data_IF_918425615355
#
_entry.id   IF_918425615355
#
_cell.length_a   1.000
_cell.length_b   1.000
_cell.length_c   1.000
_cell.angle_alpha   90.00
_cell.angle_beta   90.00
_cell.angle_gamma   90.00
#
_symmetry.space_group_name_H-M   'P 1'
#
loop_
_entity.id
_entity.type
_entity.pdbx_description
1 polymer ?
#
# COMPACT_ATOMS: atom_id res chain seq x y z
N UNK A 1 14.75 -27.15 68.48
CA UNK A 1 16.09 -25.55 68.63
C UNK A 1 16.12 -25.77 67.08
N UNK A 2 15.50 -25.48 66.13
CA UNK A 2 15.35 -24.12 65.54
C UNK A 2 16.98 -23.63 64.42
N UNK A 3 16.60 -23.46 62.76
CA UNK A 3 15.37 -23.08 62.04
C UNK A 3 15.06 -23.43 61.04
N UNK A 4 14.00 -22.84 60.59
CA UNK A 4 13.74 -23.47 59.16
C UNK A 4 14.06 -21.94 58.64
N UNK A 5 14.73 -22.02 57.36
CA UNK A 5 14.28 -20.73 55.96
C UNK A 5 15.19 -21.22 54.88
N UNK A 6 14.94 -21.03 53.54
CA UNK A 6 13.71 -20.28 52.85
C UNK A 6 14.40 -20.18 51.55
N UNK A 7 13.74 -20.21 50.73
CA UNK A 7 13.25 -19.50 49.19
C UNK A 7 14.38 -19.97 48.43
N UNK A 8 14.68 -20.78 47.67
CA UNK A 8 14.79 -20.70 46.10
C UNK A 8 14.03 -19.17 45.53
N UNK A 9 14.48 -18.26 45.29
CA UNK A 9 13.97 -16.97 44.28
C UNK A 9 15.36 -16.40 43.43
N UNK A 10 15.17 -16.93 42.26
CA UNK A 10 15.75 -16.52 41.06
C UNK A 10 15.28 -15.52 40.93
N UNK A 11 15.73 -14.50 40.20
CA UNK A 11 15.40 -13.34 40.29
C UNK A 11 15.01 -13.34 38.66
N UNK A 12 13.87 -14.05 38.63
CA UNK A 12 13.49 -14.02 36.70
C UNK A 12 13.46 -12.83 35.96
N UNK A 13 14.93 -12.43 35.30
CA UNK A 13 14.45 -11.10 35.16
C UNK A 13 13.93 -11.72 33.47
N UNK A 14 12.52 -11.78 33.66
CA UNK A 14 11.76 -11.58 32.20
C UNK A 14 12.06 -9.78 31.75
N UNK A 15 12.86 -10.01 30.35
CA UNK A 15 12.69 -8.57 29.93
C UNK A 15 11.31 -8.31 29.64
N UNK A 16 10.63 -7.24 30.05
CA UNK A 16 9.85 -6.60 29.79
C UNK A 16 10.15 -5.98 28.90
N UNK A 17 9.83 -6.39 27.43
CA UNK A 17 9.92 -6.18 26.03
C UNK A 17 8.47 -4.76 26.41
N UNK A 18 8.27 -3.65 26.88
CA UNK A 18 7.89 -2.50 26.48
C UNK A 18 7.35 -2.54 25.28
N UNK A 19 6.42 -3.04 24.70
CA UNK A 19 5.62 -3.49 23.28
C UNK A 19 6.00 -1.41 22.51
N UNK A 20 5.61 -0.65 23.08
CA UNK A 20 5.64 0.38 23.01
C UNK A 20 7.18 1.31 22.47
N UNK A 21 8.29 0.71 23.61
CA UNK A 21 10.00 1.17 22.93
C UNK A 21 10.44 0.82 22.36
N UNK A 22 9.83 -0.87 21.84
CA UNK A 22 10.65 -1.67 20.56
C UNK A 22 10.48 -1.02 19.61
N UNK A 23 9.32 -0.21 19.15
CA UNK A 23 8.92 0.62 17.69
C UNK A 23 9.75 1.63 17.37
N UNK A 24 10.81 2.15 18.28
CA UNK A 24 11.88 3.02 17.51
C UNK A 24 12.55 1.96 16.46
N UNK A 25 12.05 1.21 15.75
CA UNK A 25 12.33 0.79 14.27
C UNK A 25 12.49 2.04 13.12
N UNK A 26 12.95 2.09 12.39
CA UNK A 26 13.20 2.87 10.74
C UNK A 26 12.37 1.92 10.20
N UNK A 27 10.75 2.43 10.30
CA UNK A 27 9.33 2.08 10.05
C UNK A 27 9.28 2.68 8.28
N UNK A 28 10.43 3.23 8.02
CA UNK A 28 10.91 3.40 7.06
C UNK A 28 12.26 3.28 6.54
N UNK A 29 12.83 2.91 4.91
CA UNK A 29 12.11 1.62 4.34
C UNK A 29 12.14 0.66 4.65
N UNK A 30 9.92 0.11 3.61
CA UNK A 30 9.35 -1.04 3.86
C UNK A 30 10.48 -1.74 3.46
N UNK A 31 10.79 -3.15 3.88
CA UNK A 31 11.56 -4.21 3.51
C UNK A 31 10.93 -4.72 2.16
N UNK A 32 12.11 -5.13 1.22
CA UNK A 32 11.48 -5.62 -0.19
C UNK A 32 10.40 -6.58 -0.28
N UNK A 33 10.16 -7.69 0.58
CA UNK A 33 9.39 -8.57 0.81
C UNK A 33 7.95 -7.59 1.15
N UNK A 34 7.96 -7.20 1.89
CA UNK A 34 6.95 -5.59 2.14
C UNK A 34 6.50 -5.23 0.74
N UNK A 35 7.24 -4.85 0.14
CA UNK A 35 7.18 -4.17 -1.28
C UNK A 35 6.28 -4.93 -2.12
N UNK A 36 7.11 -6.62 -2.62
CA UNK A 36 6.20 -7.36 -2.96
C UNK A 36 5.09 -7.68 -2.66
N UNK A 37 4.68 -8.13 -1.47
CA UNK A 37 3.82 -8.02 -0.78
C UNK A 37 2.46 -7.02 -1.36
N UNK A 38 3.02 -5.72 -1.05
CA UNK A 38 2.44 -4.96 -1.95
C UNK A 38 1.83 -5.07 -3.34
N UNK A 39 2.91 -5.02 -3.73
CA UNK A 39 2.71 -5.46 -5.32
C UNK A 39 1.50 -6.55 -5.71
N UNK A 40 1.75 -7.62 -5.08
CA UNK A 40 1.24 -8.75 -5.30
C UNK A 40 -0.81 -8.64 -4.91
N UNK A 41 -0.59 -7.78 -4.01
CA UNK A 41 -2.06 -7.82 -3.41
C UNK A 41 -2.86 -6.57 -4.53
N UNK A 42 -2.36 -5.63 -5.05
CA UNK A 42 -2.12 -4.50 -6.66
C UNK A 42 -2.95 -5.25 -7.18
N UNK A 43 -1.99 -6.61 -8.00
CA UNK A 43 -2.25 -7.54 -8.85
C UNK A 43 -3.34 -7.78 -8.79
N UNK A 44 -3.76 -8.59 -7.83
CA UNK A 44 -5.17 -9.09 -7.16
C UNK A 44 -5.95 -8.44 -6.86
N UNK A 45 -6.25 -6.97 -6.71
CA UNK A 45 -6.65 -6.08 -6.90
C UNK A 45 -7.59 -5.56 -7.81
N UNK A 46 -6.37 -5.71 -9.10
CA UNK A 46 -6.57 -5.35 -10.11
C UNK A 46 -6.81 -6.23 -11.57
N UNK A 47 -6.82 -6.97 -11.16
CA UNK A 47 -7.01 -8.54 -12.02
C UNK A 47 -8.48 -9.57 -11.56
N UNK A 48 -8.61 -9.17 -10.10
CA UNK A 48 -9.71 -10.13 -9.75
C UNK A 48 -11.41 -9.37 -9.85
N UNK A 49 -12.65 -9.76 -9.99
CA UNK A 49 -13.59 -9.12 -10.07
C UNK A 49 -13.97 -8.45 -8.98
N UNK A 50 -13.41 -7.72 -8.40
CA UNK A 50 -13.86 -6.37 -7.13
C UNK A 50 -15.09 -5.26 -7.96
N UNK A 51 -15.45 -4.31 -7.00
CA UNK A 51 -16.14 -3.36 -7.01
C UNK A 51 -15.80 -2.40 -7.98
N UNK A 52 -14.08 -1.91 -8.53
CA UNK A 52 -13.46 -1.99 -8.70
C UNK A 52 -13.81 -2.16 -10.61
N UNK A 53 -13.48 -3.29 -10.55
CA UNK A 53 -13.97 -3.97 -11.82
C UNK A 53 -14.96 -3.52 -12.48
N UNK A 54 -16.51 -3.30 -11.90
CA UNK A 54 -17.53 -3.35 -12.39
C UNK A 54 -17.67 -1.94 -12.54
N UNK A 55 -16.79 -1.34 -12.07
CA UNK A 55 -16.48 0.60 -12.61
C UNK A 55 -15.93 0.46 -13.71
N UNK A 56 -14.62 -0.25 -13.62
CA UNK A 56 -13.70 0.37 -14.60
C UNK A 56 -13.11 -0.42 -15.48
N UNK A 57 -13.58 -1.90 -15.51
CA UNK A 57 -13.59 -3.12 -15.66
C UNK A 57 -12.41 -4.01 -15.60
N UNK A 58 -12.27 -4.85 -15.72
CA UNK A 58 -11.04 -6.10 -15.22
C UNK A 58 -9.73 -5.79 -16.09
N UNK A 59 -8.49 -5.66 -15.50
CA UNK A 59 -7.15 -6.31 -15.97
C UNK A 59 -6.83 -7.26 -16.24
N UNK A 60 -6.18 -7.80 -17.13
CA UNK A 60 -5.57 -8.69 -17.44
C UNK A 60 -4.30 -8.93 -16.55
N UNK A 61 -3.95 -10.22 -15.99
CA UNK A 61 -2.71 -10.08 -15.62
C UNK A 61 -1.41 -9.48 -15.46
N UNK A 62 -1.29 -9.73 -16.77
CA UNK A 62 -0.07 -8.97 -17.50
C UNK A 62 0.17 -7.47 -17.17
N UNK A 63 -0.95 -6.95 -17.58
CA UNK A 63 -1.31 -5.18 -17.07
C UNK A 63 -1.71 -5.38 -16.02
N UNK A 64 -2.06 -5.51 -14.82
CA UNK A 64 -2.17 -5.70 -13.61
C UNK A 64 -1.07 -5.44 -13.01
N UNK A 65 -0.01 -6.71 -13.36
CA UNK A 65 1.59 -6.50 -12.95
C UNK A 65 2.21 -5.74 -13.56
N UNK A 66 2.48 -5.23 -14.63
CA UNK A 66 2.73 -4.10 -14.83
C UNK A 66 2.53 -2.80 -14.42
N UNK A 67 1.04 -2.51 -14.31
CA UNK A 67 0.90 -1.15 -13.34
C UNK A 67 0.93 -1.16 -11.80
N UNK A 68 0.54 -2.79 -11.37
CA UNK A 68 1.36 -2.58 -9.99
C UNK A 68 2.51 -2.67 -9.42
N UNK A 69 3.57 -3.19 -10.55
CA UNK A 69 5.18 -2.81 -10.22
C UNK A 69 5.25 -1.20 -10.45
N UNK A 70 4.94 -0.45 -11.14
CA UNK A 70 4.66 0.54 -11.60
C UNK A 70 4.32 1.75 -10.24
N UNK A 71 2.72 1.68 -10.16
CA UNK A 71 2.62 2.14 -8.97
C UNK A 71 3.17 1.85 -7.37
N UNK A 72 3.67 0.94 -7.54
CA UNK A 72 4.61 0.88 -6.10
C UNK A 72 5.79 1.56 -6.27
N UNK A 73 6.20 1.61 -7.63
CA UNK A 73 8.19 2.09 -7.25
C UNK A 73 7.97 3.22 -7.39
N UNK A 74 6.71 4.00 -7.92
CA UNK A 74 6.43 5.85 -7.92
C UNK A 74 5.87 5.86 -6.81
N UNK A 75 5.37 5.48 -5.83
CA UNK A 75 5.28 5.35 -4.65
C UNK A 75 5.98 5.37 -3.65
N UNK A 76 6.73 4.36 -3.61
CA UNK A 76 7.87 4.30 -3.03
C UNK A 76 9.22 5.64 -3.25
N UNK A 77 9.24 5.47 -4.56
CA UNK A 77 10.15 6.93 -4.71
C UNK A 77 9.80 8.08 -4.07
N UNK A 78 8.19 8.66 -4.52
CA UNK A 78 7.64 9.65 -4.06
C UNK A 78 7.71 9.84 -2.29
N UNK A 79 7.43 8.53 -1.72
CA UNK A 79 7.70 8.21 -0.44
C UNK A 79 9.01 8.77 0.41
N UNK A 80 9.84 7.70 -0.55
CA UNK A 80 11.50 8.00 -0.19
C UNK A 80 12.00 9.60 -0.26
N UNK A 81 11.69 9.84 -1.13
CA UNK A 81 11.92 11.53 -1.21
C UNK A 81 11.42 12.45 0.18
N UNK A 82 9.82 11.88 0.37
CA UNK A 82 9.29 12.81 1.53
C UNK A 82 10.16 12.04 2.77
N UNK A 83 10.65 11.27 2.58
CA UNK A 83 11.06 10.68 4.09
C UNK A 83 12.42 11.32 4.25
N UNK A 84 13.02 11.99 3.36
CA UNK A 84 14.74 12.86 3.57
C UNK A 84 14.47 14.03 4.11
N UNK A 85 12.82 14.60 4.20
CA UNK A 85 12.34 15.32 4.70
C UNK A 85 11.31 15.45 5.92
N UNK A 86 10.74 14.13 5.92
CA UNK A 86 10.12 14.47 7.50
C UNK A 86 10.86 13.03 8.25
N UNK A 87 11.19 13.62 9.15
CA UNK A 87 11.47 13.22 10.80
C UNK A 87 11.01 11.63 11.15
N UNK A 88 9.20 11.66 10.78
CA UNK A 88 8.76 10.63 11.13
C UNK A 88 8.45 9.58 9.92
N UNK A 89 8.89 8.00 10.09
CA UNK A 89 8.71 6.96 9.49
C UNK A 89 7.37 6.62 9.21
N UNK A 90 6.48 7.43 9.83
CA UNK A 90 5.05 6.15 10.39
C UNK A 90 4.42 7.47 9.46
N UNK A 91 5.05 8.65 9.38
CA UNK A 91 4.14 9.68 7.99
C UNK A 91 4.46 9.41 6.84
N UNK A 92 6.06 9.28 6.82
CA UNK A 92 6.40 8.49 5.79
C UNK A 92 5.14 7.31 5.33
N UNK A 93 5.28 6.52 5.98
CA UNK A 93 4.79 5.17 5.66
C UNK A 93 3.18 5.73 5.30
N UNK A 94 2.30 6.06 6.09
CA UNK A 94 1.26 7.00 5.02
C UNK A 94 1.02 7.09 4.43
N UNK A 95 1.86 8.22 3.60
CA UNK A 95 2.34 9.23 2.34
C UNK A 95 2.08 7.79 1.60
N UNK A 96 3.36 6.92 1.91
CA UNK A 96 3.24 5.46 0.81
C UNK A 96 1.77 5.20 0.53
N UNK A 97 1.12 4.66 1.53
CA UNK A 97 -0.11 4.09 1.56
C UNK A 97 -1.05 5.06 0.68
N UNK A 98 -1.09 6.26 0.80
CA UNK A 98 -1.92 7.05 0.06
C UNK A 98 -1.56 7.37 -1.09
N UNK A 99 -0.54 7.50 -1.73
CA UNK A 99 0.37 7.70 -2.68
C UNK A 99 -0.20 5.85 -3.73
N UNK A 100 0.04 4.82 -2.98
CA UNK A 100 -0.68 3.50 -3.83
C UNK A 100 -1.95 3.74 -4.14
N UNK A 101 -2.94 3.82 -3.15
CA UNK A 101 -4.00 4.22 -3.37
C UNK A 101 -5.02 4.88 -4.30
N UNK A 102 -4.12 6.19 -4.46
CA UNK A 102 -4.28 7.42 -5.89
C UNK A 102 -3.87 7.11 -6.67
N UNK A 103 -2.66 6.23 -7.27
CA UNK A 103 -2.12 5.92 -8.34
C UNK A 103 -3.02 4.93 -8.95
N UNK A 104 -3.39 3.78 -7.87
CA UNK A 104 -3.96 2.99 -8.31
C UNK A 104 -5.48 3.11 -8.60
N UNK A 105 -6.22 4.14 -8.37
CA UNK A 105 -7.48 5.09 -8.90
C UNK A 105 -7.27 5.43 -9.63
N UNK A 106 -6.29 6.18 -10.06
CA UNK A 106 -5.74 7.03 -11.33
C UNK A 106 -5.62 6.35 -12.82
N UNK A 107 -5.24 4.95 -12.07
CA UNK A 107 -4.91 3.76 -13.76
C UNK A 107 -6.32 3.15 -13.76
N UNK A 108 -6.94 2.90 -12.91
CA UNK A 108 -8.28 2.37 -13.14
C UNK A 108 -9.19 3.70 -13.78
N UNK A 109 -9.31 5.07 -13.24
CA UNK A 109 -10.39 5.74 -14.58
C UNK A 109 -9.40 6.27 -15.70
N UNK A 110 -8.31 6.40 -15.43
CA UNK A 110 -7.64 6.43 -17.06
C UNK A 110 -8.53 5.76 -18.23
N UNK A 111 -8.27 4.04 -17.83
CA UNK A 111 -8.73 3.15 -18.58
C UNK A 111 -10.44 3.02 -18.96
N UNK A 112 -10.88 3.52 -17.92
CA UNK A 112 -12.77 3.96 -17.90
C UNK A 112 -13.22 4.23 -19.41
N UNK A 113 -13.53 3.24 -20.06
CA UNK A 113 -14.76 4.58 -21.66
C UNK A 113 -14.42 5.86 -21.18
N UNK A 114 -14.44 6.65 -21.51
CA UNK A 114 -14.99 7.82 -21.60
C UNK A 114 -16.47 7.79 -21.93
N UNK A 115 -17.53 8.07 -20.75
CA UNK A 115 -18.51 8.13 -20.57
C UNK A 115 -19.34 8.51 -21.81
N UNK A 116 -20.48 7.27 -22.55
CA UNK A 116 -20.82 7.69 -23.60
C UNK A 116 -21.71 8.98 -24.12
N UNK A 117 -22.00 9.28 -22.50
CA UNK A 117 -23.22 10.70 -22.67
C UNK A 117 -21.73 11.74 -23.24
N UNK A 118 -20.79 12.03 -23.08
CA UNK A 118 -20.00 12.73 -23.70
C UNK A 118 -19.59 12.84 -25.49
N UNK A 119 -20.12 11.97 -26.12
CA UNK A 119 -19.60 11.22 -27.67
C UNK A 119 -21.06 11.83 -28.38
N UNK A 120 -21.98 12.14 -27.91
CA UNK A 120 -23.34 11.82 -28.32
C UNK A 120 -23.42 13.86 -28.64
N UNK A 121 -22.37 14.06 -28.97
CA UNK A 121 -22.38 15.57 -30.11
C UNK A 121 -21.68 16.18 -31.35
N UNK A 122 -20.88 15.08 -31.96
CA UNK A 122 -20.59 15.80 -33.24
C UNK A 122 -21.26 14.83 -34.28
N UNK A 123 -21.83 15.82 -35.00
CA UNK A 123 -22.01 15.38 -36.22
C UNK A 123 -22.29 15.24 -37.49
N UNK A 124 -23.62 14.25 -37.65
CA UNK A 124 -23.94 14.53 -38.92
C UNK A 124 -24.84 14.90 -39.07
N UNK A 125 -23.92 16.38 -39.51
CA UNK A 125 -24.92 17.16 -40.99
C UNK A 125 -24.16 16.66 -42.64
N UNK A 126 -24.72 15.64 -43.26
CA UNK A 126 -24.32 15.73 -44.76
C UNK A 126 -25.32 15.78 -45.71
N UNK A 127 -25.28 16.58 -46.22
CA UNK A 127 -27.00 17.38 -47.43
C UNK A 127 -26.69 15.84 -48.38
N UNK A 128 -27.84 15.61 -49.12
CA UNK A 128 -28.06 15.89 -49.80
C UNK A 128 -29.77 16.05 -50.78
#
# INVERSE_FOLDING_TARGET
>A
MSDSDTTRDQPSTTPQIDPSAALSFTIWPPTQRTRDAVVNRLIETLSAPSVLSKRYGTLTFDEASAAAHQIEDDAFSTADASAVTSADGIETLQFYSKEISKRMLDTVKARAPPDPAAVEGVATVVSE
#
